data_IF_977917335529
#
_entry.id   IF_977917335529
#
_cell.length_a   1.000
_cell.length_b   1.000
_cell.length_c   1.000
_cell.angle_alpha   90.00
_cell.angle_beta   90.00
_cell.angle_gamma   90.00
#
_symmetry.space_group_name_H-M   'P 1'
#
loop_
_entity.id
_entity.type
_entity.pdbx_description
1 polymer ?
#
# COMPACT_ATOMS: atom_id res chain seq x y z
N UNK A 1 14.05 -30.69 -5.00
CA UNK A 1 13.76 -29.58 -4.09
C UNK A 1 12.52 -28.63 -4.09
N UNK A 2 11.81 -28.79 -3.10
CA UNK A 2 11.19 -27.87 -3.35
C UNK A 2 10.82 -26.99 -2.25
N UNK A 3 10.94 -25.45 -3.09
CA UNK A 3 11.11 -24.63 -2.28
C UNK A 3 10.40 -24.31 -1.13
N UNK A 4 9.09 -24.77 -0.60
CA UNK A 4 8.47 -24.94 0.91
C UNK A 4 9.48 -25.27 1.63
N UNK A 5 10.53 -26.34 1.70
CA UNK A 5 11.33 -27.39 2.34
C UNK A 5 12.30 -26.03 2.52
N UNK A 6 12.58 -24.65 1.97
CA UNK A 6 13.45 -24.08 2.40
C UNK A 6 12.88 -22.89 3.32
N UNK A 7 11.63 -22.77 3.39
CA UNK A 7 11.22 -22.07 4.39
C UNK A 7 10.96 -21.97 6.04
N UNK A 8 11.49 -20.83 6.79
CA UNK A 8 11.48 -21.36 8.31
C UNK A 8 10.45 -21.39 8.60
N UNK A 9 9.87 -22.52 9.68
CA UNK A 9 8.56 -22.91 10.42
C UNK A 9 7.66 -21.85 10.55
N UNK A 10 8.60 -20.12 10.86
CA UNK A 10 7.68 -19.31 11.12
C UNK A 10 6.60 -19.09 9.33
N UNK A 11 6.95 -19.06 8.88
CA UNK A 11 6.58 -18.80 7.80
C UNK A 11 5.07 -19.20 7.29
N UNK A 12 4.52 -20.42 8.11
CA UNK A 12 3.59 -21.37 8.39
C UNK A 12 2.58 -20.37 8.45
N UNK A 13 3.15 -19.47 9.69
CA UNK A 13 1.99 -18.81 10.48
C UNK A 13 1.89 -17.33 9.48
N UNK A 14 2.56 -16.96 8.52
CA UNK A 14 2.04 -15.69 7.61
C UNK A 14 0.34 -16.09 7.29
N UNK A 15 0.10 -14.95 7.27
CA UNK A 15 -1.34 -14.48 6.70
C UNK A 15 -1.44 -13.38 5.60
N UNK A 16 -1.83 -13.68 5.03
CA UNK A 16 -2.25 -12.45 3.60
C UNK A 16 -2.95 -11.77 4.20
N UNK A 17 -3.24 -9.94 4.25
CA UNK A 17 -3.84 -8.90 4.42
C UNK A 17 -5.10 -9.48 3.21
N UNK A 18 -6.33 -9.42 3.80
CA UNK A 18 -7.60 -9.18 3.38
C UNK A 18 -7.95 -8.01 2.62
N UNK A 19 -7.36 -7.38 3.68
CA UNK A 19 -7.80 -5.36 3.63
C UNK A 19 -6.60 -4.55 2.40
N UNK A 20 -5.17 -5.81 2.03
CA UNK A 20 -4.70 -5.71 0.33
C UNK A 20 -5.34 -5.31 -0.64
N UNK A 21 -5.49 -6.58 -0.12
CA UNK A 21 -6.62 -7.50 -1.86
C UNK A 21 -7.68 -6.10 -2.20
N UNK A 22 -8.73 -5.97 -0.69
CA UNK A 22 -9.10 -5.03 -1.13
C UNK A 22 -8.92 -3.69 -1.64
N UNK A 23 -7.92 -3.59 -1.36
CA UNK A 23 -7.24 -2.00 -1.45
C UNK A 23 -6.61 -2.43 -3.00
N UNK A 24 -6.31 -3.26 -3.43
CA UNK A 24 -6.01 -3.15 -5.18
C UNK A 24 -7.47 -3.27 -5.72
N UNK A 25 -8.27 -3.99 -5.11
CA UNK A 25 -9.51 -3.80 -6.18
C UNK A 25 -10.19 -2.82 -6.21
N UNK A 26 -9.97 -1.95 -4.74
CA UNK A 26 -10.40 -0.81 -4.91
C UNK A 26 -10.31 0.43 -5.89
N UNK A 27 -8.97 0.06 -6.39
CA UNK A 27 -7.99 1.11 -7.23
C UNK A 27 -8.69 0.65 -8.82
N UNK A 28 -9.18 -0.54 -9.06
CA UNK A 28 -9.59 -0.60 -10.71
C UNK A 28 -10.75 0.35 -11.20
N UNK A 29 -10.20 1.28 -12.34
CA UNK A 29 -11.40 2.75 -12.76
C UNK A 29 -12.72 1.81 -12.68
N UNK A 30 -12.75 0.39 -13.15
CA UNK A 30 -14.63 -0.06 -12.98
C UNK A 30 -15.12 -0.32 -11.87
N UNK A 31 -14.36 -0.04 -10.83
CA UNK A 31 -14.89 -0.58 -9.23
C UNK A 31 -15.33 0.83 -8.33
N UNK A 32 -16.30 0.78 -7.94
CA UNK A 32 -16.96 2.08 -7.05
C UNK A 32 -17.18 1.47 -5.48
N UNK A 33 -15.89 2.29 -5.36
CA UNK A 33 -15.42 1.31 -3.63
C UNK A 33 -16.20 2.38 -2.48
N UNK A 34 -16.67 1.84 -1.40
CA UNK A 34 -17.62 2.16 -0.53
C UNK A 34 -16.62 1.80 0.46
N UNK A 35 -15.68 1.13 0.36
CA UNK A 35 -14.82 0.53 1.61
C UNK A 35 -13.79 2.18 2.20
N UNK A 36 -14.33 1.76 3.76
CA UNK A 36 -13.63 3.01 4.27
C UNK A 36 -12.20 2.83 4.63
N UNK A 37 -11.53 3.57 5.01
CA UNK A 37 -9.79 3.79 5.44
C UNK A 37 -9.01 4.47 4.52
N UNK A 38 -9.43 5.19 3.18
CA UNK A 38 -8.43 5.62 2.25
C UNK A 38 -8.67 7.21 2.52
N UNK A 39 -7.76 7.71 2.83
CA UNK A 39 -7.75 9.32 2.57
C UNK A 39 -8.41 9.88 0.56
N UNK A 40 -9.03 10.70 0.91
CA UNK A 40 -9.17 10.84 -0.95
C UNK A 40 -7.52 11.41 -1.36
N UNK A 41 -7.23 11.31 -2.92
CA UNK A 41 -5.73 11.47 -3.10
C UNK A 41 -6.20 12.82 -3.48
N UNK A 42 -7.56 13.75 -3.85
CA UNK A 42 -7.48 15.18 -3.68
C UNK A 42 -7.33 15.87 -2.40
N UNK A 43 -7.25 15.21 -1.63
CA UNK A 43 -7.05 15.73 -0.28
C UNK A 43 -5.37 16.13 0.51
N UNK A 44 -4.58 15.05 -0.36
CA UNK A 44 -2.93 15.50 -0.36
C UNK A 44 -2.38 16.59 -0.62
N UNK A 45 -1.93 17.62 0.93
CA UNK A 45 -1.06 18.43 -0.29
C UNK A 45 0.56 18.10 -0.85
N UNK A 46 0.34 17.66 -1.76
CA UNK A 46 1.41 17.17 -2.66
C UNK A 46 2.11 18.41 -3.49
N UNK A 47 1.73 19.67 -3.32
CA UNK A 47 2.96 20.49 -3.68
C UNK A 47 3.77 21.29 -2.51
N UNK A 48 2.85 21.17 -1.42
CA UNK A 48 3.56 21.73 -0.02
C UNK A 48 4.92 20.40 0.08
N UNK A 49 3.85 19.55 0.04
CA UNK A 49 5.58 18.27 0.25
C UNK A 49 6.46 17.99 -0.61
N UNK A 50 5.83 18.43 -2.12
CA UNK A 50 7.07 18.36 -2.78
C UNK A 50 7.77 19.70 -2.15
N UNK A 51 7.87 20.76 -2.24
CA UNK A 51 9.09 22.18 -1.57
C UNK A 51 9.75 21.62 -0.69
N UNK A 52 8.85 20.75 0.34
CA UNK A 52 9.94 20.58 1.76
C UNK A 52 10.78 19.48 1.11
N UNK A 53 10.64 18.98 0.27
CA UNK A 53 11.47 17.89 0.24
C UNK A 53 12.39 18.44 -0.53
N UNK A 54 11.98 18.94 -1.79
CA UNK A 54 13.09 20.14 -2.31
C UNK A 54 14.16 20.97 -1.49
N UNK A 55 13.37 21.69 -0.46
CA UNK A 55 14.39 22.32 0.01
C UNK A 55 15.84 21.43 0.92
N UNK A 56 14.75 20.30 1.83
CA UNK A 56 15.22 19.30 2.64
C UNK A 56 16.93 18.75 1.80
N UNK A 57 16.61 18.39 0.20
CA UNK A 57 17.74 17.87 -0.56
C UNK A 57 18.93 18.92 -0.98
N UNK A 58 18.21 20.01 -1.16
CA UNK A 58 19.33 20.96 -1.17
C UNK A 58 20.19 21.87 -0.71
N UNK A 59 20.18 21.17 0.35
CA UNK A 59 21.23 21.41 1.57
C UNK A 59 21.86 20.42 1.65
#
# INVERSE_FOLDING_TARGET
>A
MRVDDLYSQRTKYFRTSEIRELLELSQRPDVISFAGGLPSPHAFPVEEIKEIVERILSN
#
